data_IF_359874463903
#
_entry.id   IF_359874463903
#
_cell.length_a   1.000
_cell.length_b   1.000
_cell.length_c   1.000
_cell.angle_alpha   90.00
_cell.angle_beta   90.00
_cell.angle_gamma   90.00
#
_symmetry.space_group_name_H-M   'P 1'
#
loop_
_entity.id
_entity.type
_entity.pdbx_description
1 polymer ?
#
# COMPACT_ATOMS: atom_id res chain seq x y z
N UNK A 1 -6.65 -9.36 3.07
CA UNK A 1 -6.07 -9.78 1.64
C UNK A 1 -4.40 -9.60 1.67
N UNK A 2 -3.79 -8.61 2.58
CA UNK A 2 -2.18 -8.59 2.71
C UNK A 2 -1.98 -9.82 3.54
N UNK A 3 -2.46 -10.20 4.26
CA UNK A 3 -2.11 -11.43 5.35
C UNK A 3 -2.33 -12.91 4.38
N UNK A 4 -3.69 -12.84 3.69
CA UNK A 4 -3.41 -14.09 2.66
C UNK A 4 -2.61 -14.61 1.80
N UNK A 5 -1.96 -13.35 1.11
CA UNK A 5 -0.85 -13.54 0.23
C UNK A 5 0.57 -14.00 1.01
N UNK A 6 0.80 -13.30 2.28
CA UNK A 6 2.02 -13.75 2.65
C UNK A 6 1.75 -14.98 3.18
N UNK A 7 0.57 -15.42 3.71
CA UNK A 7 0.00 -16.97 3.94
C UNK A 7 0.59 -18.22 3.04
N UNK A 8 0.34 -18.06 1.74
CA UNK A 8 1.11 -18.03 0.85
C UNK A 8 2.36 -18.49 0.94
N UNK A 9 3.41 -17.56 1.08
CA UNK A 9 4.53 -16.80 0.80
C UNK A 9 5.41 -17.66 2.34
N UNK A 10 4.98 -17.91 2.73
CA UNK A 10 5.49 -18.35 4.11
C UNK A 10 6.01 -19.94 3.97
N UNK A 11 5.82 -20.33 2.58
CA UNK A 11 6.40 -21.29 2.32
C UNK A 11 8.00 -21.52 1.48
N UNK A 12 7.86 -20.26 1.44
CA UNK A 12 9.53 -19.92 0.69
C UNK A 12 10.04 -19.37 1.20
N UNK A 13 11.35 -19.45 0.82
CA UNK A 13 12.69 -18.72 1.37
C UNK A 13 12.60 -17.15 1.92
N UNK A 14 12.49 -16.79 3.02
CA UNK A 14 12.26 -15.28 3.78
C UNK A 14 12.16 -14.54 2.36
N UNK A 15 13.34 -14.58 2.08
CA UNK A 15 14.23 -12.94 0.89
C UNK A 15 12.90 -13.11 -0.59
N UNK A 16 12.56 -14.61 -0.63
CA UNK A 16 11.61 -14.37 -2.25
C UNK A 16 10.28 -14.86 -1.68
N UNK A 17 9.92 -14.56 -0.37
CA UNK A 17 8.53 -14.39 0.03
C UNK A 17 7.90 -12.97 0.37
N UNK A 18 9.65 -11.76 0.86
CA UNK A 18 9.73 -11.18 0.96
C UNK A 18 8.99 -10.35 -0.65
N UNK A 19 9.82 -10.77 -1.89
CA UNK A 19 10.14 -10.29 -2.80
C UNK A 19 8.35 -10.76 -3.58
N UNK A 20 8.19 -11.54 -3.27
CA UNK A 20 7.15 -12.06 -3.99
C UNK A 20 5.42 -11.50 -3.74
N UNK A 21 5.70 -11.15 -2.02
CA UNK A 21 4.19 -10.24 -1.64
C UNK A 21 4.27 -9.04 -2.34
N UNK A 22 5.82 -8.55 -2.49
CA UNK A 22 5.98 -7.44 -3.34
C UNK A 22 5.34 -6.94 -4.30
N UNK A 23 5.77 -7.64 -5.54
CA UNK A 23 5.44 -8.09 -7.07
C UNK A 23 4.20 -8.41 -6.87
N UNK A 24 3.24 -9.31 -6.13
CA UNK A 24 2.00 -9.65 -6.18
C UNK A 24 1.24 -7.94 -5.81
N UNK A 25 1.47 -7.42 -4.92
CA UNK A 25 0.67 -6.25 -4.57
C UNK A 25 1.04 -5.16 -5.57
N UNK A 26 1.98 -5.16 -6.18
CA UNK A 26 2.17 -3.93 -7.26
C UNK A 26 1.59 -4.47 -8.75
N UNK A 27 1.28 -5.52 -8.69
CA UNK A 27 0.97 -6.26 -10.55
C UNK A 27 -0.70 -6.04 -9.96
N UNK A 28 -1.28 -6.71 -8.93
CA UNK A 28 -2.70 -7.00 -8.86
C UNK A 28 -3.45 -6.13 -8.09
N UNK A 29 -3.00 -5.68 -7.27
CA UNK A 29 -3.73 -4.25 -6.54
C UNK A 29 -3.79 -2.80 -7.35
N UNK A 30 -4.91 -2.11 -7.61
CA UNK A 30 -5.29 -0.86 -8.05
C UNK A 30 -4.60 0.13 -7.25
N UNK A 31 -4.20 1.04 -7.35
CA UNK A 31 -3.87 2.24 -6.96
C UNK A 31 -4.61 2.61 -5.20
N UNK A 32 -5.68 2.70 -5.80
CA UNK A 32 -7.05 2.64 -4.41
C UNK A 32 -6.65 1.81 -3.31
N UNK A 33 -6.14 0.54 -3.50
CA UNK A 33 -6.03 -0.63 -2.52
C UNK A 33 -4.66 -0.55 -1.82
N UNK A 34 -3.69 0.05 -2.55
CA UNK A 34 -2.60 0.38 -2.16
C UNK A 34 -2.23 1.67 -1.35
N UNK A 35 -3.25 2.22 -1.99
CA UNK A 35 -3.78 3.61 -0.24
C UNK A 35 -3.57 2.67 0.55
N UNK A 36 -5.39 2.53 0.94
CA UNK A 36 -6.06 1.71 2.13
C UNK A 36 -4.74 0.55 2.65
N UNK A 37 -3.79 0.14 2.02
CA UNK A 37 -3.27 -0.70 2.97
C UNK A 37 -1.68 0.44 3.51
N UNK A 38 -1.25 1.17 2.44
CA UNK A 38 -0.62 2.33 3.79
C UNK A 38 -0.75 2.89 4.35
N UNK A 39 -2.22 3.80 4.01
CA UNK A 39 -2.86 4.39 5.44
C UNK A 39 -3.11 3.29 6.89
N UNK A 40 -3.36 2.13 6.43
CA UNK A 40 -3.48 1.16 7.91
C UNK A 40 -2.39 0.46 8.14
N UNK A 41 -1.02 0.53 7.11
CA UNK A 41 -0.05 0.26 7.62
C UNK A 41 1.02 1.74 8.66
N UNK A 42 0.35 2.73 8.15
CA UNK A 42 0.99 4.26 8.76
C UNK A 42 0.18 4.33 9.79
N UNK A 43 -1.01 3.82 10.37
CA UNK A 43 -1.71 4.34 11.23
C UNK A 43 -1.38 2.93 12.53
N UNK A 44 -0.10 2.46 12.03
CA UNK A 44 0.69 1.68 13.55
C UNK A 44 0.67 0.21 12.98
N UNK A 45 0.07 -0.65 11.77
CA UNK A 45 0.75 -2.28 11.31
C UNK A 45 0.08 -3.17 12.01
N UNK A 46 -0.50 -2.85 12.91
CA UNK A 46 -0.89 -3.68 13.93
C UNK A 46 -1.53 -4.78 13.48
N UNK A 47 -1.14 -5.96 13.54
CA UNK A 47 -2.23 -7.51 12.80
C UNK A 47 -1.58 -7.15 11.72
N UNK A 48 -0.65 -6.98 10.83
CA UNK A 48 -0.30 -7.38 9.65
C UNK A 48 0.84 -8.04 9.84
N UNK A 49 1.16 -9.60 9.04
CA UNK A 49 2.27 -10.31 9.39
C UNK A 49 3.92 -9.86 8.83
N UNK A 50 4.67 -10.27 9.29
CA UNK A 50 5.99 -9.83 9.60
C UNK A 50 6.16 -9.23 7.91
N UNK A 51 6.07 -10.61 7.10
CA UNK A 51 6.39 -10.72 5.55
C UNK A 51 5.62 -9.25 4.93
N UNK A 52 4.31 -9.15 5.17
CA UNK A 52 3.75 -7.87 4.64
C UNK A 52 4.17 -6.51 5.27
N UNK A 53 4.82 -6.48 6.23
CA UNK A 53 5.66 -5.30 6.89
C UNK A 53 6.65 -4.70 6.52
N UNK A 54 7.88 -6.40 5.97
CA UNK A 54 8.85 -5.99 5.73
C UNK A 54 8.84 -5.89 3.97
N UNK A 55 7.88 -6.85 3.11
CA UNK A 55 7.53 -6.51 2.03
C UNK A 55 7.04 -4.84 1.47
N UNK A 56 6.33 -4.06 2.59
CA UNK A 56 5.92 -2.57 2.30
C UNK A 56 7.07 -1.42 2.09
N UNK A 57 8.51 -1.84 2.19
CA UNK A 57 9.65 -1.22 1.68
C UNK A 57 9.86 -1.23 0.11
N UNK A 58 9.14 -2.66 -0.92
CA UNK A 58 9.57 -2.63 -1.83
C UNK A 58 7.83 -2.24 -2.55
N UNK A 59 6.96 -1.97 -2.01
CA UNK A 59 5.35 -1.85 -2.66
C UNK A 59 5.57 -0.18 -3.18
N UNK A 60 5.32 -0.21 -4.50
CA UNK A 60 5.22 1.30 -4.55
C UNK A 60 3.69 2.25 -4.10
N UNK A 61 3.95 3.24 -3.20
CA UNK A 61 3.18 3.62 -2.73
C UNK A 61 2.25 4.60 -4.02
N UNK A 62 1.46 4.62 -3.82
CA UNK A 62 -0.03 5.75 -4.93
C UNK A 62 0.32 6.86 -4.76
N UNK A 63 0.38 7.96 -5.50
CA UNK A 63 0.18 9.00 -5.04
C UNK A 63 -1.15 9.46 -4.88
N UNK A 64 -1.54 10.66 -3.84
CA UNK A 64 -3.19 10.21 -3.52
C UNK A 64 -3.64 11.01 -4.68
N UNK A 65 -4.97 11.23 -4.33
CA UNK A 65 -6.00 11.77 -5.83
C UNK A 65 -5.57 13.33 -5.67
N UNK A 66 -5.24 14.40 -4.48
CA UNK A 66 -4.97 14.83 -4.23
C UNK A 66 -3.75 15.63 -5.20
N UNK A 67 -2.72 14.53 -4.95
CA UNK A 67 -1.43 15.12 -5.34
C UNK A 67 -1.23 14.45 -6.89
N UNK A 68 -2.47 13.75 -7.71
CA UNK A 68 -2.18 13.45 -8.71
C UNK A 68 -3.05 14.63 -9.47
N UNK A 69 -3.88 15.72 -8.73
CA UNK A 69 -4.84 15.68 -9.73
C UNK A 69 -3.69 17.44 -9.23
N UNK A 70 -3.17 17.71 -8.40
CA UNK A 70 -1.85 18.52 -8.54
C UNK A 70 -0.99 18.53 -9.49
N UNK A 71 -0.75 17.00 -9.75
CA UNK A 71 0.67 16.80 -11.32
C UNK A 71 -0.27 17.19 -12.30
N UNK A 72 -1.20 17.12 -12.53
CA UNK A 72 -2.43 17.54 -13.87
C UNK A 72 -2.54 19.23 -13.69
N UNK A 73 -2.08 19.65 -12.81
CA UNK A 73 -2.40 20.96 -13.15
C UNK A 73 -3.52 21.33 -12.63
N UNK A 74 -4.24 20.36 -12.37
CA UNK A 74 -5.60 20.55 -11.32
C UNK A 74 -5.68 21.16 -10.10
N UNK A 75 -5.87 22.75 -9.81
CA UNK A 75 -6.88 22.50 -8.54
C UNK A 75 -7.09 22.14 -7.72
N UNK A 76 -6.17 21.61 -6.31
CA UNK A 76 -6.86 20.44 -5.81
C UNK A 76 -8.68 21.57 -5.12
N UNK A 77 -9.65 20.42 -5.40
CA UNK A 77 -11.01 20.22 -5.17
C UNK A 77 -11.00 20.40 -3.83
N UNK A 78 -12.07 21.40 -3.18
CA UNK A 78 -11.99 21.50 -1.65
C UNK A 78 -12.44 20.48 -0.79
N UNK A 79 -13.46 18.89 -1.85
CA UNK A 79 -13.36 18.29 -0.94
C UNK A 79 -12.49 17.15 -0.51
N UNK A 80 -11.34 17.44 -1.43
CA UNK A 80 -10.41 16.33 -1.23
C UNK A 80 -9.23 17.21 0.19
N UNK A 81 -9.53 18.65 0.47
CA UNK A 81 -8.87 18.98 1.81
C UNK A 81 -9.35 18.87 2.95
N UNK A 82 -10.74 18.36 3.24
CA UNK A 82 -11.44 17.93 3.93
C UNK A 82 -10.71 16.38 4.61
N UNK A 83 -10.46 15.96 4.14
CA UNK A 83 -10.33 14.48 4.50
C UNK A 83 -8.48 14.07 4.76
N UNK A 84 -8.16 15.18 5.40
CA UNK A 84 -6.68 15.52 5.49
C UNK A 84 -6.76 16.31 6.91
N UNK A 85 -7.78 16.43 7.63
CA UNK A 85 -7.84 17.12 9.20
C UNK A 85 -8.91 15.97 9.77
N UNK A 86 -8.19 15.05 10.46
CA UNK A 86 -8.65 14.49 11.52
C UNK A 86 -7.80 13.36 12.41
#
# INVERSE_FOLDING_TARGET
MANQIAAFFHSRPREEGIAGVAEHINKFWEPRMRRQFFEMLDSGGEGFDELVVVASARIKRPITPAEADLKLGLKAFPADVAASQK
#
